data_IF_593463349264
#
_entry.id   IF_593463349264
#
_cell.length_a   1.000
_cell.length_b   1.000
_cell.length_c   1.000
_cell.angle_alpha   90.00
_cell.angle_beta   90.00
_cell.angle_gamma   90.00
#
_symmetry.space_group_name_H-M   'P 1'
#
loop_
_entity.id
_entity.type
_entity.pdbx_description
1 polymer ?
#
# COMPACT_ATOMS: atom_id res chain seq x y z
N UNK A 1 -10.69 -2.09 0.95
CA UNK A 1 -9.54 -1.87 -0.04
C UNK A 1 -9.97 -1.23 -1.65
N UNK A 2 -9.06 0.10 -1.55
CA UNK A 2 -9.38 0.97 -2.64
C UNK A 2 -7.88 1.42 -3.42
N UNK A 3 -8.21 1.38 -4.54
CA UNK A 3 -6.69 2.37 -5.51
C UNK A 3 -5.92 3.66 -4.36
N UNK A 4 -5.17 3.34 -4.43
CA UNK A 4 -4.16 4.66 -4.01
C UNK A 4 -3.99 3.90 -1.98
N UNK A 5 -4.73 3.22 -1.44
CA UNK A 5 -4.63 3.01 -0.41
C UNK A 5 -3.24 2.35 0.17
N UNK A 6 -2.58 2.97 1.01
CA UNK A 6 -1.07 2.20 1.52
C UNK A 6 -1.38 1.22 2.86
N UNK A 7 -0.61 0.66 2.44
CA UNK A 7 -0.79 -0.22 4.00
C UNK A 7 0.67 -0.92 3.81
N UNK A 8 0.92 -1.35 5.38
CA UNK A 8 1.92 -1.83 6.26
C UNK A 8 2.23 -3.14 6.69
N UNK A 9 3.20 -3.94 6.50
CA UNK A 9 3.48 -5.15 6.68
C UNK A 9 3.08 -5.29 7.84
N UNK A 10 2.89 -6.33 9.16
CA UNK A 10 2.65 -6.51 9.86
C UNK A 10 4.09 -6.88 10.39
N UNK A 11 4.60 -7.89 9.97
CA UNK A 11 5.86 -7.96 10.62
C UNK A 11 7.04 -7.79 10.24
N UNK A 12 7.43 -7.33 9.19
CA UNK A 12 8.99 -6.58 8.39
C UNK A 12 8.53 -5.26 7.97
N UNK A 13 7.14 -4.76 7.99
CA UNK A 13 7.14 -3.13 8.35
C UNK A 13 7.33 -2.51 6.65
N UNK A 14 7.40 -3.48 5.44
CA UNK A 14 7.68 -2.97 4.26
C UNK A 14 6.47 -2.39 4.10
N UNK A 15 6.21 -0.98 3.09
CA UNK A 15 4.99 -0.48 2.58
C UNK A 15 4.76 -0.84 1.38
N UNK A 16 3.41 -0.78 0.96
CA UNK A 16 3.15 -1.28 -0.53
C UNK A 16 1.77 -0.18 -0.66
N UNK A 17 1.59 0.37 -1.93
CA UNK A 17 -0.05 1.06 -2.35
C UNK A 17 -0.56 0.29 -3.08
N UNK A 18 -1.46 -0.03 -3.24
CA UNK A 18 -3.02 -0.62 -4.27
C UNK A 18 -2.38 0.44 -5.72
N UNK A 19 -2.02 -0.67 -6.84
CA UNK A 19 -2.30 0.13 -7.96
C UNK A 19 -3.00 0.26 -8.78
N UNK A 20 -3.92 -1.68 -8.37
CA UNK A 20 -4.96 -2.04 -9.34
C UNK A 20 -5.33 -2.91 -9.32
N UNK A 21 -6.49 -3.60 -9.65
CA UNK A 21 -7.18 -5.07 -9.14
C UNK A 21 -7.64 -6.04 -10.53
N UNK A 22 -7.38 -6.90 -10.89
CA UNK A 22 -7.99 -7.66 -11.45
C UNK A 22 -9.34 -8.63 -11.26
N UNK A 23 -10.37 -8.59 -11.95
CA UNK A 23 -11.11 -8.93 -11.24
C UNK A 23 -11.63 -10.66 -11.50
N UNK A 24 -12.71 -11.00 -10.72
CA UNK A 24 -12.39 -12.23 -10.95
C UNK A 24 -13.51 -12.60 -11.01
N UNK A 25 -14.01 -13.16 -12.55
CA UNK A 25 -14.90 -13.32 -13.23
C UNK A 25 -16.31 -12.05 -13.44
N UNK A 26 -15.34 -11.19 -13.27
CA UNK A 26 -15.80 -9.68 -13.83
C UNK A 26 -16.51 -9.20 -12.73
N UNK A 27 -16.46 -9.58 -11.61
CA UNK A 27 -16.59 -9.02 -10.13
C UNK A 27 -15.09 -8.35 -8.90
N UNK A 28 -15.33 -7.70 -8.49
CA UNK A 28 -14.44 -7.58 -7.21
C UNK A 28 -14.96 -8.07 -6.25
N UNK A 29 -13.60 -9.49 -5.55
CA UNK A 29 -14.30 -10.27 -4.48
C UNK A 29 -13.03 -10.44 -3.92
N UNK A 30 -12.57 -11.36 -2.48
CA UNK A 30 -11.96 -11.23 -1.74
C UNK A 30 -10.56 -12.53 -3.06
N UNK A 31 -11.24 -12.91 -4.11
CA UNK A 31 -10.12 -13.62 -4.68
C UNK A 31 -9.49 -12.66 -5.63
N UNK A 32 -10.52 -11.83 -6.07
CA UNK A 32 -9.54 -10.88 -6.97
C UNK A 32 -8.61 -10.75 -6.82
N UNK A 33 -7.25 -10.44 -7.86
CA UNK A 33 -5.79 -10.35 -7.58
C UNK A 33 -5.76 -9.05 -7.52
N UNK A 34 -5.00 -8.31 -6.44
CA UNK A 34 -4.71 -6.97 -5.99
C UNK A 34 -3.02 -6.79 -6.88
N UNK A 35 -3.11 -5.85 -7.66
CA UNK A 35 -1.30 -5.31 -8.12
C UNK A 35 -1.15 -4.05 -6.85
N UNK A 36 0.07 -4.42 -6.63
CA UNK A 36 0.18 -3.25 -5.41
C UNK A 36 2.13 -3.11 -6.20
N UNK A 37 1.95 -2.18 -5.53
CA UNK A 37 3.38 -1.18 -5.27
C UNK A 37 4.44 -1.45 -4.23
N UNK A 38 5.62 -2.08 -3.89
CA UNK A 38 6.02 -2.02 -2.32
C UNK A 38 7.01 -0.81 -2.96
N UNK A 39 7.13 0.19 -2.01
CA UNK A 39 7.98 1.16 -1.74
C UNK A 39 8.93 0.70 -1.10
N UNK A 40 10.48 1.89 -1.44
CA UNK A 40 11.84 1.70 -0.59
C UNK A 40 11.90 2.79 -0.12
N UNK A 41 12.72 3.03 1.50
CA UNK A 41 13.14 4.47 1.58
C UNK A 41 14.07 5.14 0.27
N UNK A 42 15.21 4.04 0.10
CA UNK A 42 16.04 4.95 -0.65
C UNK A 42 15.99 5.14 -2.38
N UNK A 43 14.44 4.57 -2.60
CA UNK A 43 14.17 4.67 -3.85
C UNK A 43 12.47 5.93 -3.82
N UNK A 44 11.97 6.01 -2.43
CA UNK A 44 11.10 7.19 -2.04
C UNK A 44 11.29 8.40 -2.08
N UNK A 45 10.49 8.49 -3.73
CA UNK A 45 10.62 10.18 -4.27
C UNK A 45 9.20 11.10 -3.27
N UNK A 46 8.47 11.21 -4.05
CA UNK A 46 7.26 12.33 -3.78
C UNK A 46 6.20 11.17 -4.51
N UNK A 47 4.99 11.54 -3.86
CA UNK A 47 3.99 10.54 -3.54
C UNK A 47 3.48 10.79 -5.12
N UNK A 48 3.41 9.18 -5.75
CA UNK A 48 3.14 9.07 -7.09
C UNK A 48 3.90 8.83 -7.94
N UNK A 49 5.62 8.72 -7.59
CA UNK A 49 6.40 8.37 -7.96
C UNK A 49 6.82 7.06 -8.43
N UNK A 50 7.75 6.63 -9.24
CA UNK A 50 7.47 5.14 -9.94
C UNK A 50 8.11 4.90 -8.99
N UNK A 51 8.00 3.14 -8.50
CA UNK A 51 7.93 2.39 -7.59
C UNK A 51 9.42 1.43 -7.90
N UNK A 52 10.36 1.29 -6.13
CA UNK A 52 11.28 0.48 -6.61
C UNK A 52 10.64 -0.78 -7.15
N UNK A 53 9.33 -1.59 -6.84
CA UNK A 53 9.07 -2.77 -6.76
C UNK A 53 7.24 -3.54 -6.85
N UNK A 54 6.89 -4.02 -7.80
CA UNK A 54 5.38 -4.26 -8.06
C UNK A 54 5.27 -5.47 -7.29
N UNK A 55 4.39 -6.35 -6.85
CA UNK A 55 3.75 -7.49 -6.13
C UNK A 55 2.20 -7.64 -6.53
N UNK A 56 1.92 -8.73 -5.98
CA UNK A 56 -0.11 -9.36 -6.31
C UNK A 56 -0.28 -10.16 -5.43
N UNK A 57 -1.09 -9.83 -5.08
CA UNK A 57 -1.96 -10.93 -3.88
C UNK A 57 -3.44 -10.96 -4.20
N UNK A 58 -3.82 -11.51 -3.25
CA UNK A 58 -5.12 -11.93 -3.14
C UNK A 58 -5.87 -10.73 -1.78
N UNK A 59 -7.35 -10.01 -2.17
CA UNK A 59 -7.26 -8.97 -1.04
C UNK A 59 -6.88 -10.03 0.34
N UNK A 60 -7.85 -11.20 0.48
CA UNK A 60 -7.63 -12.15 1.42
C UNK A 60 -6.18 -12.44 2.18
N UNK A 61 -4.93 -12.32 1.56
CA UNK A 61 -3.65 -12.36 1.09
C UNK A 61 -3.34 -11.26 1.56
N UNK A 62 -3.52 -9.89 1.54
CA UNK A 62 -2.58 -8.79 1.71
C UNK A 62 -3.61 -8.50 2.96
N UNK A 63 -4.94 -8.61 3.10
CA UNK A 63 -5.40 -8.32 4.69
C UNK A 63 -4.99 -8.99 5.32
N UNK A 64 -4.31 -10.05 5.48
CA UNK A 64 -3.72 -11.05 6.50
C UNK A 64 -2.13 -10.86 6.75
N UNK A 65 -1.62 -10.38 5.94
CA UNK A 65 -0.16 -9.90 5.84
C UNK A 65 -0.22 -8.10 6.24
N UNK A 66 -1.11 -7.86 5.99
CA UNK A 66 -0.53 -5.80 6.02
C UNK A 66 -1.91 -5.56 7.02
N UNK A 67 -2.12 -4.54 7.03
CA UNK A 67 -2.66 -3.59 7.61
C UNK A 67 -2.69 -2.13 7.08
N UNK A 68 -4.01 -1.50 7.51
CA UNK A 68 -4.31 0.22 6.80
C UNK A 68 -3.76 1.07 7.10
N UNK A 69 -2.55 1.74 6.48
CA UNK A 69 -1.92 2.61 7.09
C UNK A 69 -2.01 3.85 7.18
N UNK A 70 -3.06 4.02 5.55
CA UNK A 70 -3.06 5.22 5.12
C UNK A 70 -4.17 5.33 3.96
N UNK A 71 -5.23 5.71 4.38
CA UNK A 71 -5.96 5.65 3.47
C UNK A 71 -6.48 6.61 2.06
N UNK A 72 -6.47 6.21 1.10
CA UNK A 72 -6.69 6.61 -0.08
C UNK A 72 -7.23 8.44 0.10
N UNK A 73 -8.13 8.34 0.47
CA UNK A 73 -8.31 9.56 0.90
C UNK A 73 -7.36 10.63 1.60
N UNK A 74 -6.49 10.51 2.13
CA UNK A 74 -5.49 10.81 3.40
C UNK A 74 -3.98 10.42 2.69
N UNK A 75 -3.69 10.67 1.22
CA UNK A 75 -2.75 10.10 1.07
C UNK A 75 -1.88 11.70 0.44
N UNK A 76 -3.13 12.53 0.06
CA UNK A 76 -2.63 13.67 -0.65
C UNK A 76 -2.12 14.49 0.60
N UNK A 77 -2.41 14.19 1.96
CA UNK A 77 -1.81 15.25 2.87
C UNK A 77 -0.22 15.04 3.09
N UNK A 78 0.07 13.84 2.70
CA UNK A 78 2.00 13.98 2.10
C UNK A 78 2.99 14.17 1.60
N UNK A 79 3.71 15.00 0.98
CA UNK A 79 4.64 15.61 0.26
C UNK A 79 5.14 14.50 -0.27
N UNK A 80 5.53 13.69 0.63
CA UNK A 80 6.49 12.53 0.17
C UNK A 80 6.31 11.67 1.15
N UNK A 81 7.17 10.26 0.37
CA UNK A 81 7.37 8.77 0.66
C UNK A 81 7.82 8.45 2.14
N UNK A 82 8.70 9.94 2.08
CA UNK A 82 9.69 9.68 3.60
C UNK A 82 9.00 9.70 5.02
N UNK A 83 8.10 10.72 4.37
CA UNK A 83 7.41 11.41 5.87
C UNK A 83 6.17 10.41 5.89
N UNK A 84 5.94 9.32 5.01
CA UNK A 84 5.37 7.72 5.55
C UNK A 84 5.98 6.90 6.16
N UNK A 85 7.40 6.78 5.83
CA UNK A 85 8.30 5.98 6.52
C UNK A 85 8.51 6.73 7.63
N UNK A 86 8.80 7.73 7.73
CA UNK A 86 9.35 8.19 9.70
C UNK A 86 7.75 8.22 10.29
N UNK A 87 6.70 8.28 9.92
CA UNK A 87 5.32 7.61 10.33
C UNK A 87 5.38 6.38 10.96
N UNK A 88 5.74 4.86 9.98
CA UNK A 88 6.07 4.22 10.14
C UNK A 88 7.09 3.70 11.45
N UNK A 89 8.10 4.23 11.16
CA UNK A 89 9.53 4.17 12.30
C UNK A 89 8.89 5.15 13.52
N UNK A 90 7.90 5.43 13.73
CA UNK A 90 7.46 6.42 15.09
C UNK A 90 6.77 5.96 15.51
N UNK A 91 5.87 4.96 15.08
CA UNK A 91 4.91 3.74 15.41
C UNK A 91 3.37 4.49 15.27
N UNK A 92 3.44 5.27 14.59
CA UNK A 92 2.20 6.35 14.18
C UNK A 92 1.70 5.38 12.96
N UNK A 93 0.09 5.82 12.52
CA UNK A 93 -0.81 5.46 11.84
C UNK A 93 -2.13 6.50 12.09
N UNK A 94 -2.29 6.93 10.53
CA UNK A 94 -3.20 8.00 10.41
C UNK A 94 -4.41 7.80 10.20
N UNK A 95 -4.29 6.45 10.95
CA UNK A 95 -5.61 5.61 11.37
C UNK A 95 -6.55 6.05 12.45
#
# INVERSE_FOLDING_TARGET
MRLGDIYVNKKDKSIIQIDSYAMHMGEFTEKSIVIFRQMERHNAYEIGSVPSFNGYGSQEEIESEYELLVPQEKVKNYSDWNEIFDMVEAGSSCL
#
